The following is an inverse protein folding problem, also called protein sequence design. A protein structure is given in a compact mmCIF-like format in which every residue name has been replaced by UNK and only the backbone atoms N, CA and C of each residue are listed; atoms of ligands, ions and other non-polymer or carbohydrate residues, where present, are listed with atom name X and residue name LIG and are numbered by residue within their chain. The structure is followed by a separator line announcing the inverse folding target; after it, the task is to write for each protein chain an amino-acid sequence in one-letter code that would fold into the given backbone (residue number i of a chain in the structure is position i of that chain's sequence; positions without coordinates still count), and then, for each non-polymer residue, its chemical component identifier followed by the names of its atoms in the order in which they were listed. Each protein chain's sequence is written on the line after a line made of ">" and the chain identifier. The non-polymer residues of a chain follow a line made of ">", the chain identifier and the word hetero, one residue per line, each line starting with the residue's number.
data_IF_662615210855
#
_entry.id   IF_662615210855
#
_cell.length_a   1.000
_cell.length_b   1.000
_cell.length_c   1.000
_cell.angle_alpha   90.00
_cell.angle_beta   90.00
_cell.angle_gamma   90.00
#
_symmetry.space_group_name_H-M   'P 1'
#
loop_
_entity.id
_entity.type
_entity.pdbx_description
1 polymer ?
#
# COMPACT_ATOMS: atom_id res chain seq x y z
N UNK A 1 -3.91 -11.17 0.29
CA UNK A 1 -4.08 -10.11 -0.16
C UNK A 1 -6.00 -10.05 -0.33
N UNK A 2 -6.90 -9.78 0.74
CA UNK A 2 -7.91 -9.58 1.04
C UNK A 2 -8.52 -9.15 -0.35
N UNK A 3 -9.85 -9.17 -0.43
CA UNK A 3 -11.01 -8.36 -1.57
C UNK A 3 -10.91 -6.87 -1.15
N UNK A 4 -10.99 -6.75 0.15
CA UNK A 4 -10.79 -5.47 0.99
C UNK A 4 -9.56 -4.77 0.58
N UNK A 5 -8.69 -4.97 0.33
CA UNK A 5 -7.19 -4.38 0.02
C UNK A 5 -7.46 -4.11 -1.12
N UNK A 6 -8.28 -4.22 -2.67
CA UNK A 6 -8.38 -3.74 -4.29
C UNK A 6 -9.36 -2.70 -3.69
N UNK A 7 -10.22 -2.84 -3.02
CA UNK A 7 -11.48 -1.79 -2.74
C UNK A 7 -10.35 -0.88 -2.35
N UNK A 8 -10.07 -0.92 -1.24
CA UNK A 8 -9.12 0.28 -0.28
C UNK A 8 -8.15 0.72 -1.46
N UNK A 9 -7.45 0.19 -2.15
CA UNK A 9 -6.53 0.79 -3.05
C UNK A 9 -7.30 1.78 -4.38
N UNK A 10 -8.28 0.92 -4.93
CA UNK A 10 -9.49 1.73 -5.64
C UNK A 10 -9.78 3.12 -5.39
N UNK A 11 -10.28 3.23 -4.02
CA UNK A 11 -11.19 4.31 -2.98
C UNK A 11 -9.92 5.49 -2.59
N UNK A 12 -8.23 4.73 -2.13
CA UNK A 12 -7.40 5.95 -2.63
C UNK A 12 -7.01 6.25 -3.91
N UNK A 13 -7.13 5.72 -4.77
CA UNK A 13 -6.83 5.96 -5.67
C UNK A 13 -7.54 6.84 -6.31
N UNK A 14 -9.18 6.72 -6.05
CA UNK A 14 -10.07 7.61 -6.41
C UNK A 14 -9.81 9.38 -6.03
N UNK A 15 -9.61 8.97 -4.24
CA UNK A 15 -9.47 10.36 -3.26
C UNK A 15 -7.87 11.11 -4.09
N UNK A 16 -7.27 10.16 -4.68
CA UNK A 16 -5.64 11.02 -4.98
C UNK A 16 -6.34 11.61 -6.20
N UNK A 17 -6.99 11.54 -7.62
CA UNK A 17 -7.48 11.61 -8.77
C UNK A 17 -8.76 13.13 -8.47
N UNK A 18 -9.89 12.80 -7.36
CA UNK A 18 -10.37 14.06 -6.76
C UNK A 18 -9.68 14.93 -6.02
N UNK A 19 -8.38 14.90 -5.62
CA UNK A 19 -7.64 16.17 -4.93
C UNK A 19 -6.86 16.92 -5.85
N UNK A 20 -6.79 16.24 -7.13
CA UNK A 20 -5.24 16.54 -8.08
C UNK A 20 -6.14 17.30 -8.90
N UNK A 21 -7.63 16.41 -9.15
CA UNK A 21 -8.56 17.47 -10.14
C UNK A 21 -8.95 19.10 -9.57
N UNK A 22 -9.00 18.81 -8.36
CA UNK A 22 -9.76 20.49 -7.60
C UNK A 22 -8.23 20.98 -7.83
N UNK A 23 -6.98 20.68 -7.42
CA UNK A 23 -5.97 21.16 -7.52
C UNK A 23 -5.53 21.66 -9.09
N UNK A 24 -5.40 20.83 -9.57
CA UNK A 24 -5.54 21.79 -11.38
C UNK A 24 -7.06 22.89 -11.48
N UNK A 25 -8.08 22.69 -10.78
CA UNK A 25 -9.13 22.93 -11.04
C UNK A 25 -9.34 24.51 -10.33
N UNK A 26 -8.66 24.89 -9.29
CA UNK A 26 -8.47 26.09 -8.03
C UNK A 26 -7.17 26.48 -7.96
N UNK A 27 -6.16 25.62 -7.72
CA UNK A 27 -5.16 25.74 -7.55
C UNK A 27 -3.88 26.32 -8.85
N UNK A 28 -4.03 25.94 -9.24
CA UNK A 28 -3.13 26.13 -10.81
C UNK A 28 -3.09 26.67 -12.20
N UNK A 29 -4.55 26.77 -12.25
CA UNK A 29 -5.57 27.83 -13.47
C UNK A 29 -4.74 26.74 -15.20
N UNK A 30 -3.67 25.80 -14.58
CA UNK A 30 -3.78 25.41 -15.44
C UNK A 30 -3.93 24.04 -16.25
N UNK A 31 -4.15 23.73 -17.48
CA UNK A 31 -5.05 22.12 -18.06
C UNK A 31 -3.40 21.26 -17.66
N UNK A 32 -3.54 20.46 -17.04
CA UNK A 32 -1.93 19.28 -16.84
C UNK A 32 -2.68 18.95 -17.81
N UNK A 33 -2.03 17.78 -18.69
CA UNK A 33 -2.52 17.22 -19.73
C UNK A 33 -3.26 15.75 -18.58
N UNK A 34 -4.33 15.50 -18.55
CA UNK A 34 -5.32 14.33 -18.36
C UNK A 34 -4.48 12.82 -18.44
N UNK A 35 -3.63 12.33 -19.61
CA UNK A 35 -2.99 11.79 -19.74
C UNK A 35 -1.99 11.55 -18.55
N UNK A 36 -1.47 12.82 -17.93
CA UNK A 36 -0.30 12.35 -16.91
C UNK A 36 -1.16 11.77 -15.44
N UNK A 37 -2.46 12.47 -15.23
CA UNK A 37 -3.03 12.79 -14.14
C UNK A 37 -3.59 11.08 -14.02
N UNK A 38 -3.66 10.19 -15.35
CA UNK A 38 -4.44 8.86 -15.04
C UNK A 38 -3.07 8.68 -14.94
N UNK A 39 -1.52 8.66 -15.53
CA UNK A 39 -0.69 7.55 -15.15
C UNK A 39 0.00 7.60 -13.70
N UNK A 40 -0.32 8.73 -12.99
CA UNK A 40 -0.01 9.11 -11.60
C UNK A 40 -0.97 7.96 -10.89
N UNK A 41 -2.48 8.21 -11.05
CA UNK A 41 -3.61 7.63 -10.24
C UNK A 41 -3.29 5.77 -10.56
N UNK A 42 -2.87 5.64 -11.47
CA UNK A 42 -2.36 3.95 -11.64
C UNK A 42 -1.00 3.71 -10.83
N UNK A 43 -0.44 4.82 -10.76
CA UNK A 43 1.22 4.50 -10.27
C UNK A 43 0.73 4.42 -8.88
N UNK A 44 -0.13 4.95 -7.84
CA UNK A 44 -0.80 5.64 -6.63
C UNK A 44 -1.48 3.54 -6.69
N UNK A 45 -2.22 3.40 -7.55
CA UNK A 45 -3.14 2.74 -7.32
C UNK A 45 -2.04 1.17 -7.14
N UNK A 46 -1.18 1.15 -8.20
CA UNK A 46 0.01 -0.35 -7.49
C UNK A 46 0.40 0.34 -6.34
N UNK A 47 1.29 1.37 -5.80
CA UNK A 47 2.13 1.18 -4.76
C UNK A 47 1.32 0.81 -3.69
N UNK A 48 -0.21 1.10 -3.61
CA UNK A 48 -0.76 0.46 -2.32
C UNK A 48 -0.52 -1.21 -2.45
N UNK A 49 -1.01 -1.61 -3.36
CA UNK A 49 -0.66 -3.06 -3.73
C UNK A 49 0.24 -3.96 -3.34
N UNK A 50 1.49 -3.22 -4.39
CA UNK A 50 2.91 -3.28 -3.72
C UNK A 50 3.30 -3.18 -2.23
N UNK A 51 2.45 -1.86 -1.71
CA UNK A 51 3.05 -1.99 -0.36
C UNK A 51 2.37 -3.47 1.23
N UNK A 52 1.15 -3.05 0.62
CA UNK A 52 0.64 -4.49 0.74
C UNK A 52 1.08 -5.39 1.05
N UNK A 53 1.91 -6.05 -0.52
CA UNK A 53 2.26 -7.26 -0.58
C UNK A 53 3.78 -7.37 0.12
N UNK A 54 4.30 -6.35 0.02
CA UNK A 54 5.35 -6.37 1.33
C UNK A 54 5.34 -6.30 2.76
N UNK A 55 4.42 -6.01 3.18
CA UNK A 55 3.61 -6.20 4.41
C UNK A 55 3.45 -7.25 4.77
N UNK A 56 2.83 -8.17 3.88
CA UNK A 56 2.51 -9.70 3.39
C UNK A 56 3.52 -10.59 4.08
N UNK A 57 4.56 -9.90 3.20
CA UNK A 57 5.97 -10.87 3.16
C UNK A 57 7.12 -10.65 4.38
N UNK A 58 6.44 -9.28 4.67
CA UNK A 58 7.50 -9.13 6.02
C UNK A 58 6.76 -9.68 7.42
N UNK A 59 5.61 -10.26 7.48
CA UNK A 59 5.07 -10.49 8.47
C UNK A 59 5.69 -12.17 8.84
N UNK A 60 6.08 -12.88 8.57
CA UNK A 60 6.65 -13.73 8.31
C UNK A 60 7.94 -14.42 8.56
N UNK A 61 8.29 -13.16 7.97
CA UNK A 61 9.88 -12.93 8.66
C UNK A 61 10.42 -12.23 9.96
N UNK A 62 8.90 -11.72 10.62
CA UNK A 62 9.35 -10.85 12.09
C UNK A 62 9.20 -12.41 12.93
N UNK A 63 8.64 -13.66 12.48
CA UNK A 63 8.24 -14.30 13.23
C UNK A 63 9.24 -15.21 13.22
N UNK A 64 10.34 -15.39 12.23
CA UNK A 64 11.22 -16.15 11.85
C UNK A 64 12.61 -15.38 13.10
N UNK A 65 12.18 -14.02 13.21
CA UNK A 65 12.95 -13.35 13.97
C UNK A 65 13.07 -13.51 15.62
N UNK A 66 12.41 -14.16 15.71
CA UNK A 66 11.81 -14.21 17.28
C UNK A 66 12.82 -16.00 17.19
N UNK A 67 13.98 -15.77 18.21
CA UNK A 67 14.79 -16.57 18.57
C UNK A 67 13.77 -17.94 19.32
N UNK A 68 14.31 -18.99 18.54
CA UNK A 68 13.68 -20.17 18.61
C UNK A 68 14.17 -20.78 20.14
N UNK A 69 13.44 -20.83 21.41
CA UNK A 69 13.51 -20.72 22.61
C UNK A 69 13.75 -22.18 22.58
N UNK A 70 14.07 -23.38 21.65
CA UNK A 70 13.91 -24.92 21.52
C UNK A 70 14.83 -25.41 22.37
N UNK A 71 15.78 -24.69 23.69
CA UNK A 71 16.31 -25.37 24.66
C UNK A 71 16.40 -24.62 26.01
N UNK A 72 15.13 -23.98 26.20
CA UNK A 72 14.40 -23.55 27.62
C UNK A 72 13.70 -24.25 28.64
N UNK A 73 13.27 -25.32 28.24
CA UNK A 73 12.60 -26.20 29.12
C UNK A 73 13.60 -26.68 30.14
N UNK A 74 13.49 -27.20 31.63
CA UNK A 74 14.15 -27.63 32.18
C UNK A 74 14.21 -29.47 31.90
N UNK A 75 14.87 -30.04 31.89
CA UNK A 75 15.17 -31.64 31.68
C UNK A 75 14.03 -32.28 32.43
N UNK A 76 13.60 -32.96 32.27
CA UNK A 76 12.45 -33.83 32.40
C UNK A 76 13.39 -34.97 32.77
N UNK A 77 13.97 -35.27 33.52
CA UNK A 77 14.70 -36.54 34.20
C UNK A 77 14.43 -37.74 33.44
#
# INVERSE_FOLDING_TARGET
>A
MNSYTFLEALVIAGLYLLIRFLEMRFILKENKPLKILMRETVMVYLSVLGGGFIIEQLEPLKATMSAPSVFTTPPDF
#
